data_IF_751425433488
#
_entry.id   IF_751425433488
#
_cell.length_a   1.000
_cell.length_b   1.000
_cell.length_c   1.000
_cell.angle_alpha   90.00
_cell.angle_beta   90.00
_cell.angle_gamma   90.00
#
_symmetry.space_group_name_H-M   'P 1'
#
loop_
_entity.id
_entity.type
_entity.pdbx_description
1 polymer ?
#
# COMPACT_ATOMS: atom_id res chain seq x y z
N UNK A 1 -59.07 -24.63 6.38
CA UNK A 1 -60.49 -24.42 7.80
C UNK A 1 -59.89 -25.79 8.77
N UNK A 2 -59.84 -25.68 10.06
CA UNK A 2 -59.53 -24.36 11.01
C UNK A 2 -58.49 -24.24 11.86
N UNK A 3 -58.03 -22.94 12.33
CA UNK A 3 -57.87 -22.09 13.48
C UNK A 3 -57.62 -23.69 15.07
N UNK A 4 -56.88 -22.82 15.88
CA UNK A 4 -56.56 -23.28 16.98
C UNK A 4 -55.29 -21.90 17.34
N UNK A 5 -56.08 -21.29 17.95
CA UNK A 5 -54.92 -20.37 18.97
C UNK A 5 -54.37 -21.03 20.44
N UNK A 6 -53.25 -20.89 20.67
CA UNK A 6 -52.99 -20.70 22.39
C UNK A 6 -51.12 -20.22 22.58
N UNK A 7 -51.82 -18.60 23.32
CA UNK A 7 -50.72 -18.12 23.88
C UNK A 7 -50.03 -19.02 24.64
N UNK A 8 -48.29 -18.65 25.00
CA UNK A 8 -47.55 -18.82 26.35
C UNK A 8 -46.76 -17.61 26.21
N UNK A 9 -46.96 -16.48 27.16
CA UNK A 9 -45.81 -15.59 27.85
C UNK A 9 -44.47 -16.20 27.87
N UNK A 10 -43.85 -14.83 27.47
CA UNK A 10 -42.40 -15.12 28.24
C UNK A 10 -42.18 -13.35 28.72
N UNK A 11 -41.71 -13.47 29.55
CA UNK A 11 -41.89 -12.24 30.94
C UNK A 11 -40.64 -11.24 30.22
N UNK A 12 -40.88 -9.78 30.42
CA UNK A 12 -40.46 -8.61 30.32
C UNK A 12 -39.95 -8.65 31.58
N UNK A 13 -38.41 -8.33 31.51
CA UNK A 13 -37.44 -8.77 32.95
C UNK A 13 -36.74 -7.10 32.63
N UNK A 14 -37.67 -5.98 32.77
CA UNK A 14 -36.59 -4.93 33.29
C UNK A 14 -36.12 -4.70 34.71
N UNK A 15 -35.11 -4.15 34.64
CA UNK A 15 -34.53 -3.75 36.28
C UNK A 15 -33.39 -2.64 36.00
N UNK A 16 -33.60 -1.47 36.15
CA UNK A 16 -32.96 -0.03 36.02
C UNK A 16 -31.70 0.06 36.79
N UNK A 17 -30.66 0.42 35.98
CA UNK A 17 -29.26 1.56 36.03
C UNK A 17 -29.43 2.88 36.05
N UNK A 18 -29.98 4.18 36.41
CA UNK A 18 -29.49 5.31 35.97
C UNK A 18 -28.69 5.74 37.21
N UNK A 19 -27.77 7.06 37.60
CA UNK A 19 -27.08 7.54 36.47
C UNK A 19 -25.96 8.15 36.93
N UNK A 20 -25.08 8.83 36.29
CA UNK A 20 -23.83 9.90 36.21
C UNK A 20 -22.96 9.91 35.28
N UNK A 21 -23.29 10.57 34.05
CA UNK A 21 -21.96 10.95 33.47
C UNK A 21 -21.76 12.53 33.70
N UNK A 22 -20.53 12.79 34.10
CA UNK A 22 -19.90 14.37 34.15
C UNK A 22 -20.49 14.98 32.65
N UNK A 23 -20.58 16.17 32.79
CA UNK A 23 -21.33 17.23 32.15
C UNK A 23 -19.39 17.29 31.67
N UNK A 24 -19.01 17.74 30.40
CA UNK A 24 -18.31 18.47 29.49
C UNK A 24 -17.91 19.41 30.38
N UNK A 25 -16.59 20.29 30.49
CA UNK A 25 -16.20 21.32 30.32
C UNK A 25 -15.12 21.82 29.53
N UNK A 26 -15.39 22.98 29.09
CA UNK A 26 -15.36 23.49 27.61
C UNK A 26 -13.65 23.53 27.06
N UNK A 27 -13.35 24.10 25.61
CA UNK A 27 -12.11 23.75 25.08
C UNK A 27 -10.67 25.10 25.35
N UNK A 28 -10.16 24.76 26.11
CA UNK A 28 -8.95 25.47 26.19
C UNK A 28 -8.41 25.46 25.18
N UNK A 29 -8.73 27.24 24.72
CA UNK A 29 -7.38 27.09 23.37
C UNK A 29 -6.24 28.16 24.03
N UNK A 30 -4.79 27.16 23.77
CA UNK A 30 -3.68 27.52 24.08
C UNK A 30 -3.14 27.37 22.64
N UNK A 31 -2.90 28.81 21.70
CA UNK A 31 -2.01 29.18 20.65
C UNK A 31 -0.64 29.04 21.33
N UNK A 32 -0.23 28.19 21.02
CA UNK A 32 1.72 28.32 20.64
C UNK A 32 2.00 28.08 19.23
N UNK A 33 2.15 29.04 19.08
CA UNK A 33 3.39 29.03 17.57
C UNK A 33 4.66 29.01 17.47
N UNK A 34 4.76 27.72 16.42
CA UNK A 34 6.49 27.98 16.12
C UNK A 34 6.49 28.90 14.93
N UNK A 35 7.31 29.36 15.24
CA UNK A 35 7.96 30.35 14.34
C UNK A 35 8.55 29.80 12.93
N UNK A 36 7.83 30.40 11.77
CA UNK A 36 8.23 30.14 10.74
C UNK A 36 9.44 30.86 10.70
N UNK A 37 10.70 29.65 9.69
CA UNK A 37 11.96 29.96 9.06
C UNK A 37 11.43 30.02 7.49
N UNK A 38 11.08 31.48 7.01
CA UNK A 38 10.95 31.69 5.52
C UNK A 38 12.40 32.17 5.25
N UNK A 39 12.57 30.82 3.81
CA UNK A 39 13.96 31.19 3.43
C UNK A 39 13.26 31.98 1.67
N UNK A 40 13.25 33.00 1.56
CA UNK A 40 13.30 33.65 0.38
C UNK A 40 14.29 33.51 -0.54
N UNK A 41 14.05 32.37 -1.67
CA UNK A 41 14.27 32.44 -2.90
C UNK A 41 14.03 33.39 -3.58
N UNK A 42 15.50 34.38 -3.86
CA UNK A 42 15.40 35.40 -4.55
C UNK A 42 15.71 34.73 -6.57
N UNK A 43 14.52 34.85 -7.51
CA UNK A 43 14.89 34.57 -7.99
C UNK A 43 15.35 35.72 -9.33
N UNK A 44 16.31 36.15 -9.68
CA UNK A 44 17.02 36.99 -10.59
C UNK A 44 16.74 36.40 -12.29
N UNK A 45 15.61 37.29 -12.79
CA UNK A 45 15.93 36.85 -14.28
C UNK A 45 16.94 38.05 -14.64
N UNK A 46 17.90 37.88 -15.43
CA UNK A 46 18.58 38.32 -16.63
C UNK A 46 18.62 37.81 -17.81
N UNK A 47 17.89 38.21 -18.49
CA UNK A 47 18.22 38.00 -20.22
C UNK A 47 19.02 38.62 -20.80
N UNK A 48 20.21 38.24 -21.85
CA UNK A 48 20.92 39.11 -22.99
C UNK A 48 21.07 37.82 -24.13
N UNK A 49 21.03 38.75 -25.21
CA UNK A 49 20.75 38.13 -26.24
C UNK A 49 22.19 37.56 -27.33
N UNK A 50 22.44 36.77 -28.05
CA UNK A 50 22.86 36.96 -29.06
C UNK A 50 24.54 37.18 -29.28
N UNK A 51 25.48 36.09 -30.47
CA UNK A 51 24.91 35.70 -31.74
C UNK A 51 25.64 34.59 -32.50
N UNK A 52 25.07 33.88 -33.37
CA UNK A 52 26.10 33.32 -35.22
C UNK A 52 27.42 32.21 -34.85
N UNK A 53 27.02 31.85 -36.19
CA UNK A 53 27.42 30.82 -36.98
C UNK A 53 28.49 29.96 -36.98
N UNK A 54 28.30 28.91 -37.46
CA UNK A 54 28.62 27.56 -38.34
C UNK A 54 30.41 27.11 -37.87
N UNK A 55 30.19 25.93 -38.02
CA UNK A 55 31.10 25.12 -39.61
C UNK A 55 30.93 23.29 -38.80
N UNK A 56 30.45 22.81 -39.63
CA UNK A 56 30.93 21.14 -39.66
C UNK A 56 32.20 20.88 -39.76
N UNK A 57 32.51 19.71 -39.20
CA UNK A 57 33.71 18.67 -39.77
C UNK A 57 33.40 17.28 -38.83
N UNK A 58 33.71 16.20 -39.74
CA UNK A 58 33.91 15.24 -39.05
C UNK A 58 35.03 13.84 -38.24
N UNK A 59 35.01 13.08 -38.15
CA UNK A 59 35.77 11.99 -37.69
C UNK A 59 37.45 12.37 -36.94
N UNK A 60 37.33 11.23 -35.97
CA UNK A 60 38.14 10.30 -35.91
C UNK A 60 38.60 9.44 -34.39
N UNK A 61 38.90 8.74 -34.46
CA UNK A 61 38.76 7.17 -33.72
C UNK A 61 40.17 7.76 -32.97
N UNK A 62 40.45 7.52 -31.67
CA UNK A 62 42.04 6.80 -30.96
C UNK A 62 41.67 6.36 -29.65
N UNK A 63 42.10 5.02 -29.82
CA UNK A 63 41.88 4.11 -28.89
C UNK A 63 42.82 4.96 -27.87
N UNK A 64 42.75 4.52 -26.62
CA UNK A 64 43.52 4.35 -25.39
C UNK A 64 43.20 4.05 -24.27
N UNK A 65 43.98 2.39 -24.64
CA UNK A 65 44.13 1.21 -23.72
C UNK A 65 44.39 2.33 -22.28
N UNK A 66 43.64 1.45 -20.88
CA UNK A 66 44.14 2.00 -19.51
C UNK A 66 43.43 0.51 -19.13
N UNK A 67 44.29 0.14 -18.20
CA UNK A 67 44.04 -1.17 -17.45
C UNK A 67 43.27 -0.98 -16.74
N UNK A 68 42.08 -2.00 -16.78
CA UNK A 68 40.87 -1.56 -16.00
C UNK A 68 41.48 -2.69 -14.09
N UNK A 69 41.66 -2.10 -13.48
CA UNK A 69 41.59 -2.11 -12.35
C UNK A 69 40.41 -2.82 -12.10
N UNK A 70 40.31 -3.92 -11.50
CA UNK A 70 39.06 -4.56 -10.66
C UNK A 70 39.28 -4.41 -9.43
N UNK A 71 38.75 -2.96 -9.18
CA UNK A 71 38.10 -2.98 -7.81
C UNK A 71 36.53 -2.84 -7.95
N UNK A 72 36.26 -4.19 -6.83
CA UNK A 72 35.11 -4.19 -6.58
C UNK A 72 34.45 -2.99 -6.02
N UNK A 73 33.80 -2.36 -6.80
CA UNK A 73 32.13 -1.52 -6.51
C UNK A 73 31.76 -2.17 -5.10
N UNK A 74 32.21 -1.29 -3.82
CA UNK A 74 30.82 -1.18 -2.91
C UNK A 74 29.53 -0.59 -3.57
N UNK A 75 28.51 -0.99 -3.93
CA UNK A 75 27.11 -0.27 -4.80
C UNK A 75 26.48 0.89 -3.51
N UNK A 76 26.71 2.22 -4.45
CA UNK A 76 26.27 3.15 -3.43
C UNK A 76 24.96 3.13 -2.99
N UNK A 77 24.62 1.92 -1.88
CA UNK A 77 23.30 1.74 -1.22
C UNK A 77 22.49 3.48 -0.97
N UNK A 78 23.43 4.02 -0.43
CA UNK A 78 22.89 5.77 -0.23
C UNK A 78 22.15 6.00 -1.52
N UNK A 79 22.39 5.84 -2.78
CA UNK A 79 21.71 6.81 -3.90
C UNK A 79 20.33 5.76 -3.87
N UNK A 80 20.35 4.75 -4.20
CA UNK A 80 19.22 3.80 -4.17
C UNK A 80 17.88 4.20 -3.19
N UNK A 81 18.36 4.33 -2.06
CA UNK A 81 17.12 5.14 -1.16
C UNK A 81 17.22 6.06 -1.35
N UNK A 82 17.94 6.97 -1.84
CA UNK A 82 17.39 8.53 -2.17
C UNK A 82 16.58 8.38 -3.40
N UNK A 83 16.95 7.64 -4.11
CA UNK A 83 15.74 7.32 -5.38
C UNK A 83 14.64 7.01 -4.97
N UNK A 84 14.28 6.11 -4.06
CA UNK A 84 13.23 5.64 -3.43
C UNK A 84 12.39 6.72 -2.75
N UNK A 85 13.08 7.13 -1.81
CA UNK A 85 12.29 8.46 -0.92
C UNK A 85 11.89 9.34 -2.24
N UNK A 86 12.87 9.78 -2.95
CA UNK A 86 11.74 10.88 -3.78
C UNK A 86 10.94 10.53 -4.32
N UNK A 87 10.53 9.39 -4.98
CA UNK A 87 9.12 8.62 -5.16
C UNK A 87 8.09 7.73 -4.57
N UNK A 88 8.47 7.80 -3.26
CA UNK A 88 7.72 7.46 -2.40
C UNK A 88 7.22 8.85 -1.80
N UNK A 89 7.94 9.37 -1.50
CA UNK A 89 7.68 10.68 -0.47
C UNK A 89 6.38 11.75 -1.12
N UNK A 90 5.65 11.91 -0.29
CA UNK A 90 4.35 12.57 -0.87
C UNK A 90 3.01 12.90 0.02
N UNK A 91 1.86 13.25 -0.25
CA UNK A 91 0.51 13.41 0.44
C UNK A 91 -0.45 12.26 -1.28
N UNK A 92 -0.67 11.04 0.09
CA UNK A 92 -0.86 10.24 -1.32
C UNK A 92 -2.65 10.15 -1.17
N UNK A 93 -3.69 10.48 -2.07
CA UNK A 93 -4.66 10.31 -1.84
C UNK A 93 -5.66 9.52 -2.74
N UNK A 94 -6.93 8.64 -2.15
CA UNK A 94 -7.21 7.84 -3.05
C UNK A 94 -8.20 6.74 -2.28
N UNK A 95 -8.76 5.94 -2.60
CA UNK A 95 -9.70 4.84 -1.56
C UNK A 95 -9.34 3.59 -1.22
N UNK A 96 -9.51 3.05 -0.23
CA UNK A 96 -8.71 2.24 0.51
C UNK A 96 -10.54 0.98 0.65
N UNK A 97 -10.18 -0.48 0.14
CA UNK A 97 -11.28 -1.59 0.62
C UNK A 97 -11.01 -2.47 1.04
N UNK A 98 -11.67 -3.23 1.78
CA UNK A 98 -11.61 -4.72 2.75
C UNK A 98 -12.42 -5.22 2.31
N UNK A 99 -11.93 -6.62 1.40
CA UNK A 99 -12.01 -8.10 1.44
C UNK A 99 -12.09 -9.17 2.09
N UNK A 100 -13.20 -10.13 1.69
CA UNK A 100 -12.77 -11.54 2.94
C UNK A 100 -11.98 -11.88 1.61
N UNK A 101 -11.89 -13.60 1.99
CA UNK A 101 -10.52 -14.41 1.56
C UNK A 101 -11.80 -15.17 0.69
N UNK A 102 -12.47 -14.85 0.43
CA UNK A 102 -13.52 -15.08 -1.12
C UNK A 102 -13.80 -14.12 -1.90
N UNK A 103 -12.83 -12.75 -1.66
CA UNK A 103 -12.90 -12.11 -2.70
C UNK A 103 -13.98 -10.45 -3.33
N UNK A 104 -14.70 -11.04 -1.77
CA UNK A 104 -16.31 -9.87 -1.60
C UNK A 104 -15.76 -9.09 -1.04
N UNK A 105 -16.18 -7.69 -1.28
CA UNK A 105 -15.62 -6.62 -0.64
C UNK A 105 -16.59 -6.43 0.42
N UNK A 106 -16.21 -6.06 1.77
CA UNK A 106 -16.66 -5.79 3.21
C UNK A 106 -17.09 -4.46 3.39
N UNK A 107 -18.45 -4.76 3.51
CA UNK A 107 -19.42 -2.92 3.60
C UNK A 107 -18.69 -2.34 4.93
N UNK A 108 -18.72 -0.92 5.00
CA UNK A 108 -18.50 0.00 5.95
C UNK A 108 -19.24 -0.33 6.90
N UNK A 109 -18.75 -0.50 8.51
CA UNK A 109 -19.67 -0.93 9.76
C UNK A 109 -21.12 0.45 9.34
N UNK A 110 -21.95 0.02 10.11
CA UNK A 110 -22.96 0.98 10.28
C UNK A 110 -22.83 2.55 10.75
N UNK A 111 -22.07 2.14 12.44
CA UNK A 111 -21.91 3.49 12.93
C UNK A 111 -20.99 4.59 12.21
N UNK A 112 -20.56 4.03 10.95
CA UNK A 112 -19.53 5.31 10.20
C UNK A 112 -20.18 5.69 8.81
N UNK A 113 -21.23 5.25 8.35
CA UNK A 113 -22.41 5.25 7.17
C UNK A 113 -22.94 6.29 7.62
N UNK A 114 -23.19 7.16 6.96
CA UNK A 114 -24.88 8.61 7.69
C UNK A 114 -26.25 7.60 6.67
N UNK A 115 -26.78 7.98 7.95
CA UNK A 115 -28.36 7.28 7.54
C UNK A 115 -28.80 7.34 6.07
N UNK A 116 -28.30 8.50 5.48
CA UNK A 116 -28.88 8.81 4.10
C UNK A 116 -28.91 8.13 3.53
N UNK A 117 -27.51 7.39 3.25
CA UNK A 117 -27.06 5.98 2.51
C UNK A 117 -27.97 4.92 2.32
N UNK A 118 -28.39 4.91 3.95
CA UNK A 118 -29.50 3.33 3.96
C UNK A 118 -30.71 3.74 3.67
N UNK A 119 -31.41 4.92 3.74
CA UNK A 119 -32.38 5.44 3.11
C UNK A 119 -32.97 5.92 1.84
N UNK A 120 -31.43 5.66 1.32
CA UNK A 120 -31.66 5.26 -0.79
C UNK A 120 -31.09 3.61 -0.96
N UNK A 121 -31.07 3.04 0.12
CA UNK A 121 -30.14 1.67 -0.26
C UNK A 121 -28.53 1.54 -0.67
N UNK A 122 -28.32 2.60 -0.56
CA UNK A 122 -26.77 2.34 -1.05
C UNK A 122 -25.50 1.75 0.07
N UNK A 123 -25.19 0.95 -0.62
CA UNK A 123 -24.26 0.14 0.40
C UNK A 123 -22.52 1.11 0.11
N UNK A 124 -21.94 1.13 1.07
CA UNK A 124 -20.69 1.77 1.14
C UNK A 124 -19.93 0.31 1.78
N UNK A 125 -18.72 0.80 0.89
CA UNK A 125 -17.33 -0.47 1.15
C UNK A 125 -16.04 0.24 1.18
N UNK A 126 -16.16 1.51 0.43
CA UNK A 126 -14.41 2.08 0.48
C UNK A 126 -14.57 3.05 1.20
N UNK A 127 -13.36 3.46 2.28
CA UNK A 127 -12.71 4.07 2.40
C UNK A 127 -12.47 5.33 1.82
N UNK A 128 -13.00 6.76 1.78
CA UNK A 128 -11.58 7.54 1.19
C UNK A 128 -10.63 7.51 2.54
N UNK A 129 -9.53 8.09 1.47
CA UNK A 129 -8.10 7.73 2.11
C UNK A 129 -7.32 9.40 1.58
N UNK A 130 -6.39 9.31 2.70
CA UNK A 130 -4.56 10.27 2.46
C UNK A 130 -3.89 9.12 3.61
N UNK A 131 -2.78 9.27 2.85
CA UNK A 131 -1.76 8.70 2.92
C UNK A 131 -0.16 9.26 2.60
N UNK A 132 0.10 10.44 3.47
CA UNK A 132 0.73 10.95 3.77
C UNK A 132 2.04 10.30 3.80
N UNK A 133 3.08 10.04 3.20
CA UNK A 133 4.08 9.37 3.07
C UNK A 133 5.33 10.10 3.30
N UNK A 134 6.75 9.64 3.94
CA UNK A 134 7.88 10.10 3.72
C UNK A 134 9.03 9.30 4.12
N UNK A 135 9.98 9.10 3.32
CA UNK A 135 10.96 8.44 3.41
C UNK A 135 12.42 9.38 4.03
N UNK A 136 12.87 9.62 4.65
CA UNK A 136 13.72 10.47 5.04
C UNK A 136 15.01 10.32 3.91
N UNK A 137 15.33 11.19 3.35
CA UNK A 137 16.86 11.13 2.17
C UNK A 137 18.32 11.11 2.58
N UNK A 138 17.92 10.43 4.34
CA UNK A 138 18.86 10.14 5.00
C UNK A 138 19.49 8.82 5.36
N UNK A 139 20.61 8.29 5.27
CA UNK A 139 21.25 7.28 5.75
C UNK A 139 20.72 5.89 6.59
N UNK A 140 19.48 7.01 7.61
CA UNK A 140 19.11 6.13 8.81
C UNK A 140 17.32 5.47 8.06
N UNK A 141 17.53 5.29 6.54
CA UNK A 141 16.41 4.82 6.30
C UNK A 141 15.36 4.07 6.71
N UNK A 142 14.53 5.59 7.44
CA UNK A 142 13.37 5.84 7.94
C UNK A 142 11.91 6.08 6.94
N UNK A 143 11.12 4.69 6.94
CA UNK A 143 10.48 5.00 6.13
C UNK A 143 8.86 5.34 6.90
N UNK A 144 8.41 6.51 7.10
CA UNK A 144 7.10 6.94 7.56
C UNK A 144 5.91 7.29 6.68
N UNK A 145 4.57 6.44 7.65
CA UNK A 145 3.18 7.00 6.61
C UNK A 145 2.14 6.94 7.95
N UNK A 146 1.49 7.71 7.56
CA UNK A 146 -0.07 8.01 8.23
C UNK A 146 -1.48 7.44 7.17
N UNK A 147 -1.53 6.68 7.36
CA UNK A 147 -2.88 5.99 6.79
C UNK A 147 -4.09 7.09 7.59
N UNK A 148 -4.79 7.70 7.12
CA UNK A 148 -6.04 8.80 7.02
C UNK A 148 -7.19 7.94 6.91
N UNK A 149 -8.61 8.21 7.17
CA UNK A 149 -9.30 7.42 6.95
C UNK A 149 -10.49 8.45 6.90
N UNK A 150 -11.22 8.60 5.88
CA UNK A 150 -12.68 9.79 6.33
C UNK A 150 -13.61 9.24 6.13
N UNK A 151 -14.39 9.95 7.07
CA UNK A 151 -15.90 9.41 7.22
C UNK A 151 -16.63 9.59 5.50
N UNK A 152 -17.10 8.69 5.40
CA UNK A 152 -18.49 9.11 3.84
C UNK A 152 -19.51 10.24 4.16
N UNK A 153 -19.58 11.37 2.79
CA UNK A 153 -20.11 12.09 3.21
C UNK A 153 -21.53 12.22 1.99
N UNK A 154 -22.10 12.52 2.11
CA UNK A 154 -23.56 12.86 0.98
C UNK A 154 -23.71 14.13 1.06
N UNK A 155 -24.16 14.84 -0.39
CA UNK A 155 -25.19 16.07 -0.53
C UNK A 155 -23.71 17.23 -0.22
N UNK A 156 -24.46 18.93 0.08
CA UNK A 156 -23.71 19.52 0.44
C UNK A 156 -22.20 19.51 1.13
N UNK A 157 -22.67 18.34 2.36
CA UNK A 157 -21.33 18.30 3.36
C UNK A 157 -20.13 17.41 2.65
N UNK A 158 -20.45 16.82 1.36
CA UNK A 158 -19.32 16.51 0.17
C UNK A 158 -18.12 17.08 0.61
N UNK A 159 -18.55 18.82 0.68
CA UNK A 159 -17.24 19.45 0.94
C UNK A 159 -16.44 19.97 1.99
N UNK A 160 -16.85 18.98 3.42
CA UNK A 160 -16.15 19.18 4.82
C UNK A 160 -15.09 17.24 5.15
N UNK A 161 -14.59 17.37 4.30
CA UNK A 161 -13.84 16.01 4.75
C UNK A 161 -13.24 16.02 6.44
N UNK A 162 -14.50 15.04 7.20
CA UNK A 162 -14.04 14.50 8.69
C UNK A 162 -13.30 13.66 8.32
N UNK A 163 -12.21 13.50 9.55
CA UNK A 163 -11.05 11.96 9.69
C UNK A 163 -12.03 11.47 10.58
N UNK A 164 -12.07 9.73 10.21
CA UNK A 164 -12.81 8.92 11.12
C UNK A 164 -11.17 8.37 11.82
N UNK A 165 -10.13 7.90 11.22
CA UNK A 165 -9.05 7.31 11.81
C UNK A 165 -7.89 7.64 11.08
N UNK A 166 -6.63 7.98 12.15
CA UNK A 166 -5.40 8.01 11.34
C UNK A 166 -4.35 6.95 11.93
N UNK A 167 -4.16 5.98 11.41
CA UNK A 167 -2.91 4.86 11.88
C UNK A 167 -1.79 5.15 11.10
N UNK A 168 -0.82 5.46 12.30
CA UNK A 168 0.67 6.05 11.46
C UNK A 168 1.73 4.22 11.91
N UNK A 169 2.88 4.29 10.64
CA UNK A 169 3.61 3.51 10.70
C UNK A 169 5.06 4.19 10.27
N UNK A 170 5.68 3.48 10.83
CA UNK A 170 7.14 3.45 11.24
C UNK A 170 8.01 1.98 10.55
N UNK A 171 8.69 2.18 9.65
CA UNK A 171 9.63 0.87 8.96
C UNK A 171 11.48 1.67 9.04
N UNK A 172 12.24 1.33 9.72
CA UNK A 172 13.37 1.93 10.15
C UNK A 172 13.38 2.71 11.50
N UNK A 173 15.00 2.94 11.87
CA UNK A 173 14.87 4.18 13.36
C UNK A 173 14.46 3.53 14.74
N UNK A 174 14.04 4.47 15.42
CA UNK A 174 13.46 4.35 16.90
C UNK A 174 12.37 3.69 17.29
N UNK A 175 11.62 4.16 15.87
CA UNK A 175 9.99 4.16 16.27
C UNK A 175 9.54 2.68 15.27
N UNK A 176 10.88 1.60 15.42
CA UNK A 176 10.24 0.95 14.17
C UNK A 176 8.79 0.21 14.62
N UNK A 177 8.22 -0.59 13.49
CA UNK A 177 7.04 -0.85 14.04
C UNK A 177 6.75 -2.32 13.20
N UNK A 178 7.82 -2.14 11.89
CA UNK A 178 7.93 -3.71 10.74
C UNK A 178 8.69 -4.75 11.72
N UNK A 179 8.22 -5.60 11.16
CA UNK A 179 9.26 -6.28 11.13
C UNK A 179 10.51 -7.29 9.59
N UNK A 180 10.29 -6.00 8.81
CA UNK A 180 11.08 -6.30 7.62
C UNK A 180 10.48 -5.24 6.50
N UNK A 181 11.40 -4.68 6.26
CA UNK A 181 11.41 -3.58 5.13
C UNK A 181 12.11 -3.79 3.69
N UNK A 182 11.60 -4.05 2.41
CA UNK A 182 12.54 -4.58 1.21
C UNK A 182 11.90 -3.06 0.64
N UNK A 183 12.86 -2.14 0.45
CA UNK A 183 12.85 -1.29 -1.16
C UNK A 183 13.16 -1.44 -2.17
N UNK A 184 12.60 -1.04 -3.37
CA UNK A 184 13.17 -0.48 -4.62
C UNK A 184 13.22 0.68 -5.10
N UNK A 185 14.30 0.84 -5.95
CA UNK A 185 14.55 2.30 -6.22
C UNK A 185 13.25 3.09 -7.06
N UNK A 186 12.40 1.85 -7.85
CA UNK A 186 11.14 2.61 -8.37
C UNK A 186 10.10 3.06 -7.06
N UNK A 187 10.29 3.24 -6.23
CA UNK A 187 8.99 3.46 -5.22
C UNK A 187 8.28 2.36 -4.87
N UNK A 188 8.71 1.18 -5.19
CA UNK A 188 7.66 -0.23 -4.62
C UNK A 188 8.37 -0.41 -3.79
N UNK A 189 7.38 -1.14 -2.78
CA UNK A 189 8.21 -1.99 -1.63
C UNK A 189 7.63 -3.17 -1.46
N UNK A 190 8.29 -3.64 0.13
CA UNK A 190 7.21 -4.80 0.57
C UNK A 190 7.41 -4.56 2.01
N UNK A 191 6.89 -4.51 2.76
CA UNK A 191 6.62 -4.42 4.68
C UNK A 191 5.65 -5.46 5.27
N UNK A 192 6.63 -5.76 6.22
CA UNK A 192 5.69 -6.61 7.18
C UNK A 192 5.57 -6.24 8.31
N UNK A 193 3.98 -6.05 8.76
CA UNK A 193 3.54 -5.32 10.06
C UNK A 193 2.97 -6.22 11.17
N UNK A 194 3.75 -6.63 11.89
CA UNK A 194 3.28 -7.58 13.22
C UNK A 194 2.06 -6.60 14.18
N UNK A 195 0.64 -7.35 14.03
CA UNK A 195 -0.01 -6.32 15.38
C UNK A 195 -0.80 -7.45 16.11
N UNK A 196 -1.07 -7.00 17.12
CA UNK A 196 -2.14 -7.70 17.99
C UNK A 196 -3.73 -7.33 17.74
N UNK A 197 -4.63 -8.10 17.18
CA UNK A 197 -6.16 -7.98 17.40
C UNK A 197 -6.92 -7.89 18.95
N UNK A 198 -7.65 -7.48 19.01
CA UNK A 198 -8.93 -7.01 19.64
C UNK A 198 -8.68 -7.96 20.96
N UNK A 199 -8.77 -9.37 20.68
CA UNK A 199 -8.18 -10.34 21.51
C UNK A 199 -6.90 -11.06 21.74
N UNK A 200 -6.16 -9.87 21.86
CA UNK A 200 -4.65 -10.12 21.91
C UNK A 200 -3.97 -11.17 20.96
N UNK A 201 -4.68 -11.52 19.74
CA UNK A 201 -4.16 -12.47 19.02
C UNK A 201 -2.43 -11.68 18.30
N UNK A 202 -1.46 -12.76 17.98
CA UNK A 202 -0.73 -12.08 16.87
C UNK A 202 -1.28 -12.56 15.54
N UNK A 203 -1.35 -11.20 15.01
CA UNK A 203 -1.58 -11.35 13.59
C UNK A 203 -0.16 -10.22 12.68
N UNK A 204 -0.16 -10.53 11.26
CA UNK A 204 0.88 -10.01 10.33
C UNK A 204 0.11 -9.52 9.25
N UNK A 205 0.31 -8.11 9.31
CA UNK A 205 -0.13 -7.16 7.78
C UNK A 205 1.14 -7.57 6.68
N UNK A 206 1.12 -8.27 5.72
CA UNK A 206 2.12 -7.98 4.37
C UNK A 206 1.50 -7.24 3.33
N UNK A 207 2.32 -6.00 3.16
CA UNK A 207 1.97 -4.93 2.46
C UNK A 207 2.73 -4.99 1.45
N UNK A 208 2.24 -5.06 0.13
CA UNK A 208 2.94 -4.89 -0.95
C UNK A 208 2.46 -3.32 -1.18
N UNK A 209 3.16 -2.50 -1.75
CA UNK A 209 3.03 -1.11 -2.33
C UNK A 209 3.71 -1.66 -4.04
N UNK A 210 2.99 -0.95 -4.91
CA UNK A 210 3.65 -1.32 -6.46
C UNK A 210 3.19 0.13 -6.65
N UNK A 211 4.43 0.78 -7.24
CA UNK A 211 4.18 1.25 -8.18
C UNK A 211 3.93 1.36 -9.66
N UNK A 212 2.87 2.37 -10.28
CA UNK A 212 2.75 2.00 -11.76
C UNK A 212 3.85 2.41 -12.61
N UNK A 213 4.41 1.65 -13.34
CA UNK A 213 5.56 1.51 -14.21
C UNK A 213 5.28 2.77 -15.50
N UNK A 214 4.25 2.77 -15.78
CA UNK A 214 4.40 3.99 -16.82
C UNK A 214 3.54 5.53 -15.94
N UNK A 215 2.82 5.30 -15.29
CA UNK A 215 2.21 6.64 -13.87
C UNK A 215 3.54 6.33 -12.54
N UNK A 216 4.26 7.44 -12.33
CA UNK A 216 5.26 7.37 -10.99
C UNK A 216 4.00 7.92 -10.01
N UNK A 217 3.14 8.53 -10.44
CA UNK A 217 2.19 9.33 -9.20
C UNK A 217 0.82 8.30 -9.36
N UNK A 218 0.92 7.21 -9.40
CA UNK A 218 -0.31 6.17 -9.08
C UNK A 218 0.58 4.85 -8.54
N UNK A 219 -0.70 4.38 -7.53
CA UNK A 219 0.10 3.19 -6.62
C UNK A 219 -0.67 2.53 -6.48
N UNK A 220 -0.84 1.25 -6.19
CA UNK A 220 -1.43 0.09 -5.39
C UNK A 220 -0.76 -0.25 -4.23
N UNK A 221 -1.61 -0.27 -3.07
CA UNK A 221 -1.23 -0.98 -2.00
C UNK A 221 -2.25 -2.42 -1.45
N UNK A 222 -1.71 -3.31 -1.88
CA UNK A 222 -2.27 -4.63 -1.55
C UNK A 222 -1.81 -5.48 -0.55
N UNK A 223 -2.62 -5.50 0.70
CA UNK A 223 -2.34 -5.84 2.23
C UNK A 223 -3.03 -7.22 2.54
N UNK A 224 -2.30 -8.46 2.40
CA UNK A 224 -2.56 -9.68 2.96
C UNK A 224 -2.84 -9.63 4.47
N UNK A 225 -3.90 -9.69 5.27
CA UNK A 225 -3.76 -9.70 6.60
C UNK A 225 -4.06 -11.16 6.92
N UNK A 226 -3.02 -11.29 8.01
CA UNK A 226 -2.78 -13.14 7.98
C UNK A 226 -2.51 -13.26 9.73
N UNK A 227 -2.71 -14.19 9.99
CA UNK A 227 -2.81 -15.11 11.62
C UNK A 227 -2.20 -16.34 11.42
N UNK A 228 -1.09 -16.31 12.82
CA UNK A 228 -0.64 -16.98 13.21
C UNK A 228 -0.89 -18.40 13.93
N UNK A 229 -1.05 -19.67 13.26
CA UNK A 229 -1.81 -20.52 13.62
C UNK A 229 -1.12 -21.15 14.65
N UNK A 230 -1.90 -22.26 15.70
CA UNK A 230 -0.64 -22.37 17.56
C UNK A 230 -0.15 -23.33 17.10
N UNK A 231 -0.58 -24.03 15.86
CA UNK A 231 0.97 -25.47 15.51
C UNK A 231 1.06 -25.16 14.35
N UNK A 232 1.80 -23.41 14.10
CA UNK A 232 2.70 -23.20 12.81
C UNK A 232 1.93 -22.73 12.00
N UNK A 233 2.53 -22.08 11.16
CA UNK A 233 2.02 -21.69 9.78
C UNK A 233 0.90 -20.33 9.84
N UNK A 234 0.83 -20.01 8.36
CA UNK A 234 0.04 -18.76 8.42
C UNK A 234 -1.55 -19.11 7.84
N UNK A 235 -2.84 -18.81 8.47
CA UNK A 235 -3.87 -18.52 7.54
C UNK A 235 -4.13 -16.77 7.15
N UNK A 236 -4.74 -16.59 6.10
CA UNK A 236 -5.07 -15.59 5.55
C UNK A 236 -6.65 -15.20 6.20
N UNK A 237 -6.87 -14.29 7.27
CA UNK A 237 -7.57 -13.41 7.30
C UNK A 237 -8.94 -12.69 6.11
N UNK A 238 -8.16 -12.10 5.75
CA UNK A 238 -8.57 -11.18 4.18
C UNK A 238 -7.68 -10.25 3.66
N UNK A 239 -8.20 -9.36 2.49
CA UNK A 239 -7.06 -8.49 1.66
C UNK A 239 -7.24 -7.22 1.98
N UNK A 240 -7.00 -6.23 2.19
CA UNK A 240 -6.86 -4.67 2.29
C UNK A 240 -6.20 -4.28 0.68
N UNK A 241 -6.74 -3.61 0.04
CA UNK A 241 -6.48 -2.67 -1.22
C UNK A 241 -6.70 -1.05 -1.30
N UNK A 242 -5.30 -0.72 -1.11
CA UNK A 242 -5.42 0.91 -1.59
C UNK A 242 -5.21 1.48 -2.94
N UNK A 243 -5.87 2.02 -3.62
CA UNK A 243 -5.41 3.13 -4.83
C UNK A 243 -5.64 4.09 -4.38
N UNK A 244 -4.40 4.75 -4.65
CA UNK A 244 -3.61 6.17 -4.57
C UNK A 244 -3.00 6.62 -5.66
N UNK A 245 -3.47 8.36 -5.53
CA UNK A 245 -2.45 9.08 -6.25
C UNK A 245 -1.42 10.23 -5.70
N UNK A 246 -0.80 10.60 -6.07
CA UNK A 246 -0.11 11.58 -5.96
C UNK A 246 -0.48 12.49 -5.77
N UNK A 247 -0.95 13.76 -4.88
CA UNK A 247 -1.41 14.97 -4.84
C UNK A 247 -0.71 16.00 -4.49
N UNK A 248 0.23 15.61 -3.92
CA UNK A 248 1.46 16.84 -3.61
C UNK A 248 2.69 16.38 -2.58
N UNK A 249 3.10 17.34 -2.34
CA UNK A 249 4.68 17.33 -1.27
C UNK A 249 4.09 17.34 -0.10
N UNK A 250 4.78 16.36 0.83
CA UNK A 250 4.88 15.48 1.97
C UNK A 250 4.37 16.77 2.75
N UNK A 251 2.76 16.92 3.19
CA UNK A 251 2.42 17.87 4.58
C UNK A 251 2.11 17.12 5.42
N UNK A 252 2.54 16.04 6.07
CA UNK A 252 1.76 15.25 7.07
C UNK A 252 0.26 14.91 7.59
N UNK A 253 -0.05 15.15 6.02
CA UNK A 253 -1.93 15.43 5.73
C UNK A 253 -2.06 16.73 6.39
N UNK A 254 -1.69 17.43 7.11
CA UNK A 254 -2.35 18.54 7.71
C UNK A 254 -3.71 19.76 6.48
N UNK A 255 -2.87 19.50 5.13
CA UNK A 255 -3.97 20.12 4.29
C UNK A 255 -4.96 18.38 3.57
N UNK A 256 -6.13 18.65 3.98
CA UNK A 256 -7.10 17.76 3.15
C UNK A 256 -6.82 17.41 1.94
N UNK A 257 -6.89 16.65 1.32
CA UNK A 257 -7.26 16.11 0.10
C UNK A 257 -8.82 16.77 -0.13
N UNK A 258 -8.83 18.08 -1.03
CA UNK A 258 -9.72 18.76 -1.37
C UNK A 258 -10.90 17.28 -1.70
N UNK A 259 -12.19 17.65 -2.29
CA UNK A 259 -13.18 16.73 -2.56
C UNK A 259 -12.94 16.02 -4.11
N UNK A 260 -12.15 16.39 -4.81
CA UNK A 260 -11.86 16.55 -6.47
C UNK A 260 -11.04 15.38 -6.35
N UNK A 261 -10.47 13.99 -5.59
CA UNK A 261 -9.57 13.43 -6.08
C UNK A 261 -9.89 12.44 -7.43
N UNK A 262 -9.46 12.51 -8.36
CA UNK A 262 -9.49 12.08 -9.45
C UNK A 262 -10.27 10.54 -9.56
N UNK A 263 -10.42 9.75 -8.62
CA UNK A 263 -10.76 8.22 -8.86
C UNK A 263 -11.84 8.32 -8.13
N UNK A 264 -12.62 7.25 -7.84
CA UNK A 264 -14.00 6.74 -6.93
C UNK A 264 -13.86 5.99 -6.78
N UNK A 265 -14.29 5.18 -5.65
CA UNK A 265 -14.71 4.00 -5.08
C UNK A 265 -14.67 2.85 -6.53
N UNK A 266 -13.76 1.88 -5.40
CA UNK A 266 -13.56 1.28 -6.56
C UNK A 266 -13.77 -0.89 -6.00
N UNK A 267 -14.13 -0.81 -4.61
CA UNK A 267 -14.79 -2.18 -4.21
C UNK A 267 -16.16 -3.24 -5.00
N UNK A 268 -16.76 -1.83 -5.24
CA UNK A 268 -17.91 -3.08 -5.74
C UNK A 268 -17.89 -2.95 -7.39
N UNK A 269 -16.77 -2.36 -8.16
CA UNK A 269 -16.51 -3.42 -9.68
C UNK A 269 -16.46 -4.37 -9.63
N UNK A 270 -16.78 -4.28 -10.92
CA UNK A 270 -16.00 -6.27 -11.19
C UNK A 270 -14.44 -6.74 -11.34
N UNK A 271 -14.63 -7.36 -10.22
CA UNK A 271 -13.35 -7.97 -10.02
C UNK A 271 -12.49 -8.60 -11.28
N UNK A 272 -11.20 -8.83 -11.15
CA UNK A 272 -10.74 -9.82 -12.55
C UNK A 272 -10.79 -10.70 -12.81
N UNK A 273 -10.74 -11.14 -14.01
CA UNK A 273 -10.92 -12.48 -14.85
C UNK A 273 -9.90 -13.85 -14.56
N UNK A 274 -10.36 -14.38 -13.27
CA UNK A 274 -9.12 -15.81 -13.05
C UNK A 274 -8.18 -15.96 -14.20
N UNK A 275 -9.00 -16.16 -14.93
CA UNK A 275 -8.59 -16.92 -16.64
C UNK A 275 -7.33 -16.18 -17.33
N UNK A 276 -7.50 -14.37 -16.85
CA UNK A 276 -6.50 -13.48 -17.49
C UNK A 276 -5.16 -13.50 -16.06
N UNK A 277 -5.46 -14.14 -15.54
CA UNK A 277 -4.31 -14.66 -14.10
C UNK A 277 -3.32 -15.80 -14.65
N UNK A 278 -4.26 -16.78 -14.63
CA UNK A 278 -3.52 -18.22 -15.07
C UNK A 278 -2.90 -18.52 -15.97
N UNK A 279 -1.72 -19.21 -16.06
CA UNK A 279 -1.25 -19.43 -17.06
C UNK A 279 0.40 -19.20 -16.30
N UNK A 280 1.32 -19.85 -17.61
CA UNK A 280 2.56 -19.29 -17.77
C UNK A 280 2.83 -17.64 -17.95
N UNK A 281 4.07 -17.52 -17.08
CA UNK A 281 4.16 -15.66 -16.75
C UNK A 281 5.86 -16.33 -16.94
N UNK A 282 6.63 -15.18 -18.11
CA UNK A 282 8.12 -15.02 -17.65
C UNK A 282 8.30 -13.78 -17.01
N UNK A 283 9.29 -13.66 -15.83
CA UNK A 283 9.79 -12.14 -15.40
C UNK A 283 10.63 -11.99 -16.37
N UNK A 284 10.30 -10.63 -17.03
CA UNK A 284 11.19 -9.71 -17.69
C UNK A 284 12.58 -8.56 -16.97
N UNK A 285 12.11 -8.52 -15.73
CA UNK A 285 13.01 -7.45 -14.90
C UNK A 285 12.35 -7.96 -13.57
N UNK A 286 13.52 -8.49 -12.49
CA UNK A 286 13.06 -9.39 -11.31
C UNK A 286 13.92 -8.32 -10.25
N UNK A 287 13.29 -8.03 -8.89
CA UNK A 287 14.08 -7.51 -7.89
C UNK A 287 14.04 -8.14 -7.00
N UNK A 288 14.89 -9.05 -6.43
CA UNK A 288 14.84 -9.64 -5.04
C UNK A 288 15.55 -8.96 -3.64
N UNK A 289 14.93 -9.68 -2.72
CA UNK A 289 15.64 -9.39 -1.33
C UNK A 289 15.46 -10.39 -0.35
N UNK A 290 16.26 -10.88 0.54
CA UNK A 290 16.34 -11.76 1.04
C UNK A 290 16.85 -11.46 2.97
N UNK A 291 15.66 -11.48 3.52
CA UNK A 291 15.88 -11.32 4.96
C UNK A 291 16.58 -12.36 5.65
N UNK A 292 17.38 -12.26 6.55
CA UNK A 292 18.27 -13.54 7.21
C UNK A 292 19.72 -13.21 8.08
N UNK A 293 19.47 -11.31 8.31
CA UNK A 293 20.34 -10.56 9.17
C UNK A 293 19.62 -9.91 10.17
N UNK A 294 20.49 -8.95 10.70
CA UNK A 294 20.16 -7.74 12.23
C UNK A 294 19.69 -6.73 11.16
N UNK A 295 19.66 -6.53 9.78
CA UNK A 295 19.09 -5.44 9.00
C UNK A 295 17.82 -6.08 8.97
N UNK A 296 16.47 -5.27 8.76
CA UNK A 296 15.35 -4.74 9.14
C UNK A 296 14.94 -3.99 7.72
N UNK A 297 15.32 -2.67 7.02
CA UNK A 297 15.13 -2.27 5.87
C UNK A 297 16.54 -2.44 5.08
N UNK A 298 15.87 -3.48 4.07
CA UNK A 298 16.88 -4.11 2.90
C UNK A 298 16.37 -3.46 1.72
N UNK A 299 17.39 -3.18 0.68
CA UNK A 299 16.97 -2.90 -0.89
C UNK A 299 17.09 -4.34 -1.20
N UNK A 300 16.23 -3.88 -2.09
CA UNK A 300 16.34 -4.80 -3.13
C UNK A 300 17.26 -4.56 -4.62
N UNK A 301 17.88 -6.09 -4.94
CA UNK A 301 19.30 -6.22 -6.20
C UNK A 301 18.46 -7.00 -6.77
N UNK A 302 18.89 -6.57 -7.95
CA UNK A 302 18.40 -7.31 -9.91
C UNK A 302 18.75 -9.10 -9.08
N UNK A 303 17.49 -9.42 -10.02
CA UNK A 303 17.43 -10.87 -10.04
C UNK A 303 17.39 -11.48 -11.40
N UNK A 304 17.69 -12.85 -11.36
CA UNK A 304 17.08 -13.47 -12.67
C UNK A 304 15.92 -13.72 -12.95
N UNK A 305 15.55 -13.67 -14.00
CA UNK A 305 14.83 -13.98 -15.07
C UNK A 305 13.90 -15.49 -14.41
N UNK A 306 12.83 -15.44 -14.37
CA UNK A 306 12.36 -16.64 -13.74
C UNK A 306 10.83 -16.74 -14.63
N UNK A 307 10.58 -18.41 -14.90
CA UNK A 307 9.47 -18.58 -15.62
C UNK A 307 8.27 -18.88 -13.91
N UNK A 308 6.79 -18.50 -14.12
CA UNK A 308 5.95 -18.26 -13.44
C UNK A 308 4.65 -19.30 -13.87
N UNK A 309 4.31 -20.24 -13.09
CA UNK A 309 3.04 -20.67 -13.74
C UNK A 309 2.18 -21.22 -12.29
N UNK A 310 1.48 -19.68 -13.21
CA UNK A 310 0.03 -19.57 -12.12
C UNK A 310 -1.27 -20.42 -11.87
N UNK A 311 -1.98 -20.49 -11.22
CA UNK A 311 -3.26 -21.52 -10.82
C UNK A 311 -4.43 -21.05 -10.52
N UNK A 312 -5.12 -21.20 -10.53
CA UNK A 312 -6.39 -21.20 -9.37
C UNK A 312 -5.94 -21.13 -8.20
N UNK A 313 -5.18 -21.94 -7.43
CA UNK A 313 -4.80 -22.74 -5.69
C UNK A 313 -4.88 -21.23 -5.33
N UNK A 314 -5.20 -20.94 -4.39
CA UNK A 314 -5.05 -19.76 -3.30
C UNK A 314 -5.44 -18.23 -4.19
N UNK A 315 -5.79 -18.34 -5.12
CA UNK A 315 -5.65 -17.32 -6.34
C UNK A 315 -7.18 -16.20 -5.84
N UNK A 316 -7.29 -15.06 -5.47
CA UNK A 316 -8.48 -14.31 -5.13
C UNK A 316 -8.34 -13.15 -6.38
N UNK A 317 -9.12 -12.85 -6.98
CA UNK A 317 -9.31 -12.02 -7.76
C UNK A 317 -9.76 -10.91 -7.23
N UNK A 318 -9.63 -9.36 -7.88
CA UNK A 318 -9.51 -8.57 -7.09
C UNK A 318 -10.54 -7.22 -7.93
N UNK A 319 -11.01 -6.14 -7.82
CA UNK A 319 -10.77 -5.07 -8.91
C UNK A 319 -9.52 -4.70 -9.14
N UNK A 320 -9.99 -3.44 -9.84
CA UNK A 320 -8.52 -2.54 -10.29
C UNK A 320 -7.56 -2.82 -11.26
N UNK A 321 -7.81 -4.24 -11.42
CA UNK A 321 -7.22 -5.10 -12.09
C UNK A 321 -6.04 -5.94 -11.55
N UNK A 322 -6.08 -6.15 -10.35
CA UNK A 322 -5.48 -6.83 -9.10
C UNK A 322 -5.80 -7.90 -9.17
N UNK A 323 -4.88 -8.52 -8.48
CA UNK A 323 -4.75 -9.92 -7.49
C UNK A 323 -4.29 -10.31 -6.83
N UNK A 324 -4.26 -11.32 -5.82
CA UNK A 324 -3.99 -12.14 -4.75
C UNK A 324 -3.66 -13.52 -4.51
N UNK A 325 -3.08 -14.07 -4.22
CA UNK A 325 -2.34 -15.53 -4.19
C UNK A 325 -1.48 -15.75 -2.72
N UNK A 326 -2.30 -16.49 -1.63
CA UNK A 326 -1.59 -16.86 -0.78
C UNK A 326 -2.04 -18.48 -0.41
N UNK A 327 -0.92 -19.12 -0.32
CA UNK A 327 -1.21 -21.12 -0.27
C UNK A 327 0.23 -21.37 0.45
N UNK A 328 0.26 -22.63 1.05
CA UNK A 328 1.31 -23.25 1.53
C UNK A 328 1.61 -23.73 0.62
N UNK A 329 3.32 -23.91 1.15
CA UNK A 329 4.12 -24.69 -0.19
C UNK A 329 4.67 -26.12 0.69
N UNK A 330 4.83 -26.72 -0.42
CA UNK A 330 5.09 -28.28 0.40
C UNK A 330 6.22 -28.64 1.45
N UNK A 331 7.14 -27.24 1.50
CA UNK A 331 8.56 -27.07 2.48
C UNK A 331 7.54 -26.38 4.22
N UNK A 332 6.56 -26.84 3.52
CA UNK A 332 5.44 -25.56 5.10
C UNK A 332 5.66 -24.19 5.20
N UNK A 333 6.57 -23.28 4.07
CA UNK A 333 6.62 -22.10 4.31
C UNK A 333 5.38 -21.51 3.54
N UNK A 334 5.49 -20.09 3.51
CA UNK A 334 3.92 -19.30 2.92
C UNK A 334 4.46 -18.91 1.79
N UNK A 335 3.68 -18.91 0.66
CA UNK A 335 3.66 -17.98 -0.56
C UNK A 335 2.46 -16.78 -0.14
N UNK A 336 3.07 -15.48 -0.48
CA UNK A 336 2.50 -14.43 -0.04
C UNK A 336 2.93 -13.62 -1.87
N UNK A 337 1.88 -13.62 -2.68
CA UNK A 337 1.65 -13.14 -3.93
C UNK A 337 0.64 -12.21 -3.67
N UNK A 338 1.07 -10.33 -4.37
CA UNK A 338 -0.18 -9.91 -5.85
C UNK A 338 0.34 -9.10 -6.52
N UNK A 339 -0.42 -9.20 -7.69
CA UNK A 339 -0.24 -8.49 -8.81
C UNK A 339 -0.92 -7.47 -9.25
N UNK A 340 -0.53 -6.86 -10.26
CA UNK A 340 -1.05 -5.90 -10.99
C UNK A 340 -1.32 -5.83 -12.53
N UNK A 341 -2.59 -6.48 -13.24
CA UNK A 341 -2.49 -6.54 -15.11
C UNK A 341 -2.61 -5.03 -15.44
N UNK A 342 -1.22 -4.73 -16.54
CA UNK A 342 -1.03 -3.38 -16.88
C UNK A 342 -1.71 -3.18 -18.04
N UNK A 343 -1.80 -4.76 -18.44
CA UNK A 343 -2.51 -4.53 -19.65
C UNK A 343 -2.80 -6.37 -20.23
N UNK A 344 -3.56 -6.47 -21.11
CA UNK A 344 -3.66 -7.91 -20.88
C UNK A 344 -2.86 -9.40 -20.81
N UNK A 345 -1.72 -9.17 -21.27
CA UNK A 345 -0.09 -9.96 -20.86
C UNK A 345 0.92 -9.15 -20.43
N UNK A 346 0.63 -8.10 -19.67
CA UNK A 346 1.71 -7.29 -19.01
C UNK A 346 1.47 -6.88 -17.78
N UNK A 347 1.78 -7.46 -16.20
CA UNK A 347 1.68 -7.79 -15.00
C UNK A 347 3.07 -6.82 -14.48
N UNK A 348 2.79 -6.21 -13.24
CA UNK A 348 3.54 -5.91 -12.16
C UNK A 348 3.20 -7.01 -10.87
N UNK A 349 4.11 -7.53 -10.02
CA UNK A 349 3.79 -8.66 -8.98
C UNK A 349 4.79 -8.42 -7.87
N UNK A 350 4.00 -8.53 -6.96
CA UNK A 350 5.26 -8.78 -5.98
C UNK A 350 5.08 -9.91 -5.37
N UNK A 351 6.26 -10.54 -5.26
CA UNK A 351 5.89 -12.18 -4.34
C UNK A 351 6.62 -12.44 -2.96
N UNK A 352 6.35 -12.89 -2.08
CA UNK A 352 6.33 -12.87 -0.59
C UNK A 352 7.41 -14.51 -0.45
N UNK A 353 8.04 -14.90 0.45
CA UNK A 353 7.93 -16.23 1.03
C UNK A 353 8.47 -15.86 2.64
N UNK A 354 7.46 -16.53 3.22
CA UNK A 354 7.11 -16.21 4.66
C UNK A 354 7.83 -17.55 5.35
N UNK A 355 8.67 -17.69 6.72
CA UNK A 355 8.62 -19.05 7.29
C UNK A 355 7.52 -19.00 8.18
N UNK A 356 7.36 -20.70 8.91
CA UNK A 356 5.99 -21.09 9.36
C UNK A 356 5.48 -20.31 10.28
N UNK A 357 6.64 -19.47 10.98
CA UNK A 357 6.84 -18.54 11.92
C UNK A 357 6.51 -17.58 12.32
N UNK A 358 5.72 -16.97 10.47
CA UNK A 358 5.27 -15.65 10.21
C UNK A 358 6.53 -14.51 9.66
N UNK A 359 7.93 -14.65 9.70
CA UNK A 359 9.04 -13.95 9.51
C UNK A 359 8.99 -14.24 8.16
N UNK A 360 8.95 -12.99 7.34
CA UNK A 360 9.76 -12.59 6.12
C UNK A 360 10.85 -13.15 5.83
N UNK A 361 10.79 -13.97 4.47
CA UNK A 361 12.28 -14.93 4.20
C UNK A 361 12.63 -14.15 3.07
N UNK A 362 12.07 -14.04 2.23
CA UNK A 362 12.66 -13.15 1.01
C UNK A 362 10.90 -12.28 -0.01
N UNK A 363 11.59 -11.53 -0.41
CA UNK A 363 10.70 -10.98 -1.23
C UNK A 363 10.96 -10.43 -2.47
N UNK A 364 10.16 -10.66 -3.68
CA UNK A 364 10.85 -10.44 -5.15
C UNK A 364 9.64 -9.70 -5.37
N UNK A 365 10.44 -8.85 -6.36
CA UNK A 365 9.02 -7.77 -7.55
C UNK A 365 9.53 -7.84 -8.61
N UNK A 366 8.63 -7.68 -9.69
CA UNK A 366 8.87 -8.49 -11.14
C UNK A 366 7.68 -7.39 -11.98
N UNK A 367 8.50 -7.45 -13.20
CA UNK A 367 7.26 -7.03 -14.56
C UNK A 367 7.26 -7.96 -15.40
N UNK A 368 6.29 -8.74 -15.74
CA UNK A 368 6.42 -10.24 -15.96
C UNK A 368 5.90 -9.99 -17.41
N UNK A 369 5.59 -10.92 -18.47
CA UNK A 369 4.80 -11.14 -19.65
C UNK A 369 3.85 -12.99 -19.48
N UNK A 370 2.84 -12.72 -20.11
CA UNK A 370 2.22 -13.97 -20.23
C UNK A 370 2.73 -14.36 -21.32
N UNK A 371 3.04 -15.53 -21.86
CA UNK A 371 4.05 -16.57 -22.31
C UNK A 371 2.28 -17.20 -23.02
N UNK A 372 2.57 -17.69 -24.54
CA UNK A 372 1.70 -18.44 -25.24
C UNK A 372 1.34 -19.95 -24.53
N UNK A 373 -0.11 -20.12 -24.49
CA UNK A 373 -0.09 -21.86 -24.55
C UNK A 373 0.98 -22.07 -25.63
N UNK A 374 1.40 -23.73 -24.87
CA UNK A 374 2.15 -24.71 -25.92
C UNK A 374 1.59 -25.29 -26.55
#
# INVERSE_FOLDING_TARGET
MPLLSANVLFQNTTLPVSVNLPRNPKPLLYLTSPKQISMTVSSSSSSSSSSSSSASSSSSTATTTTPITLEAAKENTGSKWVEFAKKVSGEWDGYGADFTIDGKPVELPEQVVPEAYREWGVQVFDWQTQCPTLAEETDNHILYYKLIKFYPTVGCEADAATRHSAKQRFAGGIKNTSSALGYDPSGSYVASWPFKDQYGREKLEIEHCLMDPANKEIRVRVIQVTRLNGEGGLSLDGVRVFSEQWYGPFCDGEQLGACSVRESGFASTSALEASKVTGRWESKRASLVRFGGSELVCQFSADEPQNIVRDEIGLLALPKQLWSVFKELDNGETLCEVGWLLSDNTAMTSRCIMFNNGILKEATISFENLLPEV
#
